data_IF_293255005498
#
_entry.id   IF_293255005498
#
_cell.length_a   1.000
_cell.length_b   1.000
_cell.length_c   1.000
_cell.angle_alpha   90.00
_cell.angle_beta   90.00
_cell.angle_gamma   90.00
#
_symmetry.space_group_name_H-M   'P 1'
#
loop_
_entity.id
_entity.type
_entity.pdbx_description
1 polymer ?
#
# COMPACT_ATOMS: atom_id res chain seq x y z
N UNK A 1 -2.88 -8.89 -6.40
CA UNK A 1 -3.36 -7.10 -6.06
C UNK A 1 -2.71 -6.11 -7.63
N UNK A 2 -3.91 -5.41 -7.61
CA UNK A 2 -4.06 -4.81 -8.99
C UNK A 2 -3.71 -3.09 -8.58
N UNK A 3 -2.72 -2.46 -9.14
CA UNK A 3 -2.22 -1.33 -8.93
C UNK A 3 -2.26 -0.58 -9.97
N UNK A 4 -2.96 0.68 -9.60
CA UNK A 4 -3.23 2.06 -10.87
C UNK A 4 -1.60 2.17 -11.12
N UNK A 5 -1.63 1.99 -12.32
CA UNK A 5 -0.03 3.02 -12.39
C UNK A 5 0.56 4.26 -12.69
N UNK A 6 -1.21 5.01 -12.85
CA UNK A 6 -1.09 6.17 -12.70
C UNK A 6 -1.03 6.80 -11.04
N UNK A 7 -1.26 6.32 -10.39
CA UNK A 7 -2.15 6.45 -9.20
C UNK A 7 -1.33 5.79 -7.93
N UNK A 8 0.39 4.98 -8.32
CA UNK A 8 0.85 4.00 -7.82
C UNK A 8 1.04 4.17 -6.03
N UNK A 9 1.14 5.56 -5.77
CA UNK A 9 1.29 6.27 -4.35
C UNK A 9 0.23 5.40 -3.09
N UNK A 10 -0.58 5.83 -4.14
CA UNK A 10 -2.31 6.04 -3.17
C UNK A 10 -2.74 4.19 -3.52
N UNK A 11 -2.40 3.49 -4.38
CA UNK A 11 -2.87 1.95 -4.50
C UNK A 11 -1.43 1.51 -3.39
N UNK A 12 -0.25 1.79 -3.51
CA UNK A 12 0.79 1.05 -2.67
C UNK A 12 0.30 0.73 -1.18
N UNK A 13 -0.24 1.63 -0.70
CA UNK A 13 -1.11 1.63 0.86
C UNK A 13 -1.94 0.04 1.27
N UNK A 14 -2.49 0.07 -0.01
CA UNK A 14 -3.18 -1.71 -0.01
C UNK A 14 -2.22 -2.63 0.15
N UNK A 15 -1.39 -2.21 -0.95
CA UNK A 15 -0.30 -2.97 -1.04
C UNK A 15 0.65 -3.51 0.37
N UNK A 16 1.46 -2.24 0.89
CA UNK A 16 2.04 -3.15 2.23
C UNK A 16 1.11 -3.96 3.29
N UNK A 17 -0.05 -3.42 3.06
CA UNK A 17 -1.26 -3.72 4.17
C UNK A 17 -1.39 -5.63 3.77
N UNK A 18 -1.33 -5.64 2.48
CA UNK A 18 -1.45 -7.53 1.67
C UNK A 18 0.04 -8.15 1.82
N UNK A 19 1.23 -7.31 2.26
CA UNK A 19 2.16 -7.77 2.07
C UNK A 19 2.93 -8.49 3.74
N UNK A 20 1.76 -7.81 4.49
CA UNK A 20 1.83 -8.02 5.84
C UNK A 20 1.20 -9.18 6.68
N UNK A 21 0.16 -9.49 5.38
CA UNK A 21 -0.72 -10.97 5.68
C UNK A 21 -0.10 -11.97 5.02
N UNK A 22 1.35 -12.19 4.49
CA UNK A 22 2.24 -12.87 4.14
C UNK A 22 2.02 -13.90 3.41
N UNK A 23 0.68 -13.91 2.52
CA UNK A 23 0.03 -14.33 1.61
C UNK A 23 1.13 -14.23 0.30
N UNK A 24 1.08 -15.62 -0.42
CA UNK A 24 1.69 -15.11 -2.16
C UNK A 24 0.67 -14.00 -3.25
N UNK A 25 1.43 -13.18 -3.18
CA UNK A 25 1.22 -12.49 -4.07
C UNK A 25 1.92 -11.99 -5.23
N UNK A 26 0.95 -11.23 -6.38
CA UNK A 26 1.71 -10.44 -7.64
C UNK A 26 0.59 -9.49 -7.81
N UNK A 27 1.67 -8.48 -7.98
CA UNK A 27 0.88 -7.17 -8.58
C UNK A 27 0.86 -7.44 -10.21
N UNK A 28 -0.28 -6.73 -10.57
CA UNK A 28 -0.98 -6.28 -11.73
C UNK A 28 -1.02 -5.01 -11.63
N UNK A 29 0.53 -4.38 -12.53
CA UNK A 29 0.53 -2.60 -12.73
C UNK A 29 -0.26 -2.41 -13.98
N UNK A 30 -1.93 -2.34 -13.32
CA UNK A 30 -2.48 -2.34 -14.66
C UNK A 30 -2.64 -0.21 -15.38
N UNK A 31 -3.27 0.04 -16.35
CA UNK A 31 -2.77 1.52 -16.76
C UNK A 31 -1.47 2.07 -17.35
N UNK A 32 -0.66 0.89 -17.42
CA UNK A 32 0.52 1.32 -17.81
C UNK A 32 0.88 2.20 -19.12
N UNK A 33 -0.42 1.40 -20.33
CA UNK A 33 -0.32 2.24 -21.59
C UNK A 33 -0.16 3.71 -21.26
N UNK A 34 -1.41 4.28 -20.36
CA UNK A 34 -1.85 5.63 -19.91
C UNK A 34 -0.33 6.14 -18.84
N UNK A 35 0.32 5.54 -18.60
CA UNK A 35 1.64 6.41 -17.49
C UNK A 35 2.55 6.01 -18.35
N UNK A 36 2.66 5.73 -19.82
CA UNK A 36 3.52 5.50 -20.72
C UNK A 36 3.55 6.68 -21.80
N UNK A 37 1.70 7.04 -22.25
CA UNK A 37 1.86 8.36 -22.65
C UNK A 37 2.00 9.51 -22.06
N UNK A 38 1.68 9.53 -20.88
CA UNK A 38 1.62 10.44 -20.05
C UNK A 38 3.35 10.91 -19.69
N UNK A 39 4.46 9.89 -20.19
CA UNK A 39 6.02 9.59 -20.11
C UNK A 39 6.26 9.73 -18.91
N UNK A 40 5.59 9.24 -18.18
CA UNK A 40 6.08 8.17 -16.77
C UNK A 40 7.12 6.91 -16.96
N UNK A 41 8.31 7.08 -16.18
CA UNK A 41 9.16 5.94 -16.53
C UNK A 41 9.01 5.30 -14.84
N UNK A 42 8.82 4.35 -14.74
CA UNK A 42 8.29 3.33 -13.92
C UNK A 42 9.45 1.84 -13.68
N UNK A 43 10.31 2.17 -12.69
CA UNK A 43 10.92 0.82 -12.82
C UNK A 43 10.86 -0.24 -12.05
N UNK A 44 10.07 -0.96 -12.51
CA UNK A 44 9.51 -2.01 -12.35
C UNK A 44 10.19 -3.10 -11.80
N UNK A 45 11.30 -3.52 -11.74
CA UNK A 45 12.47 -4.20 -11.32
C UNK A 45 12.75 -3.97 -9.96
N UNK A 46 13.28 -2.54 -10.01
CA UNK A 46 13.06 -2.19 -8.24
C UNK A 46 12.74 -1.46 -7.21
N UNK A 47 10.92 -1.76 -7.95
CA UNK A 47 9.42 -1.80 -7.39
C UNK A 47 9.64 -3.34 -7.05
N UNK A 48 9.70 -4.05 -7.77
CA UNK A 48 9.59 -5.44 -7.44
C UNK A 48 10.57 -6.29 -6.42
N UNK A 49 11.68 -5.88 -6.43
CA UNK A 49 12.74 -6.29 -5.83
C UNK A 49 12.48 -5.65 -4.39
N UNK A 50 12.11 -4.02 -4.18
CA UNK A 50 12.25 -3.39 -3.28
C UNK A 50 10.56 -3.91 -2.02
N UNK A 51 9.39 -3.93 -3.23
CA UNK A 51 8.26 -5.10 -2.29
C UNK A 51 8.48 -6.39 -1.97
N UNK A 52 9.10 -6.88 -2.60
CA UNK A 52 9.55 -8.85 -2.64
C UNK A 52 8.56 -9.43 -2.94
N UNK A 53 8.25 -8.47 -4.31
CA UNK A 53 7.04 -9.56 -5.19
C UNK A 53 6.72 -9.20 -6.69
N UNK A 54 6.64 -10.21 -7.27
CA UNK A 54 6.98 -10.17 -8.68
C UNK A 54 5.27 -8.95 -9.23
N UNK A 55 6.10 -8.31 -10.05
CA UNK A 55 5.37 -7.26 -11.43
C UNK A 55 4.66 -7.53 -11.94
N UNK A 56 3.69 -7.68 -13.24
CA UNK A 56 2.95 -7.82 -14.12
C UNK A 56 2.83 -6.70 -14.67
N UNK A 57 3.52 -5.87 -15.85
CA UNK A 57 2.70 -4.63 -16.49
C UNK A 57 1.72 -5.22 -17.17
N UNK A 58 0.25 -4.32 -16.55
CA UNK A 58 -1.20 -5.21 -17.84
C UNK A 58 -1.82 -3.35 -18.43
N UNK A 59 -2.33 -3.66 -19.61
CA UNK A 59 -3.07 -2.70 -20.10
C UNK A 59 -4.66 -3.42 -20.33
N UNK A 60 -5.37 -3.37 -18.89
CA UNK A 60 -6.99 -4.21 -19.50
C UNK A 60 -8.00 -3.78 -20.22
N UNK A 61 -7.73 -2.67 -20.59
CA UNK A 61 -8.67 -1.70 -22.22
C UNK A 61 -7.95 -2.74 -23.19
N UNK A 62 -6.45 -3.02 -23.39
CA UNK A 62 -5.51 -3.28 -24.61
C UNK A 62 -5.63 -4.66 -24.27
N UNK A 63 -6.02 -5.55 -23.45
CA UNK A 63 -6.18 -7.30 -23.45
C UNK A 63 -4.39 -7.63 -22.82
N UNK A 64 -3.42 -6.58 -22.56
CA UNK A 64 -2.49 -6.81 -22.67
C UNK A 64 -1.51 -7.51 -20.91
N UNK A 65 -1.15 -8.43 -20.65
CA UNK A 65 -0.43 -8.88 -19.88
C UNK A 65 -1.42 -9.78 -18.96
N UNK A 66 -2.97 -9.52 -19.06
CA UNK A 66 -3.49 -10.08 -17.97
C UNK A 66 -3.70 -11.74 -17.82
N UNK A 67 -3.73 -12.53 -18.97
CA UNK A 67 -3.53 -13.90 -18.48
C UNK A 67 -1.70 -13.93 -17.92
N UNK A 68 -0.64 -13.36 -18.67
CA UNK A 68 0.47 -13.02 -17.85
C UNK A 68 0.46 -13.39 -16.37
N UNK A 69 -0.34 -12.25 -15.91
CA UNK A 69 -0.68 -11.92 -14.40
C UNK A 69 -1.50 -12.61 -13.48
N UNK A 70 -2.27 -13.67 -13.89
CA UNK A 70 -3.14 -14.87 -13.52
C UNK A 70 -2.40 -16.38 -13.74
N UNK A 71 -1.04 -16.29 -14.69
CA UNK A 71 -0.59 -17.29 -14.82
C UNK A 71 0.70 -17.28 -13.81
N UNK A 72 1.16 -16.09 -13.38
CA UNK A 72 1.76 -15.66 -12.37
C UNK A 72 1.44 -16.01 -10.77
N UNK A 73 0.56 -15.45 -10.87
CA UNK A 73 -0.40 -15.36 -9.21
C UNK A 73 -0.79 -17.11 -9.39
N UNK A 74 -1.10 -17.67 -10.13
CA UNK A 74 -1.23 -19.22 -9.79
C UNK A 74 0.17 -19.98 -9.69
N UNK A 75 1.32 -19.46 -10.07
CA UNK A 75 2.42 -19.76 -9.94
C UNK A 75 2.89 -19.52 -8.88
N UNK A 76 2.83 -18.73 -8.10
CA UNK A 76 3.08 -17.79 -6.76
C UNK A 76 2.15 -18.76 -5.35
N UNK A 77 1.00 -18.95 -5.98
CA UNK A 77 0.09 -19.72 -5.13
C UNK A 77 0.23 -21.00 -4.86
N UNK A 78 0.88 -21.89 -5.96
CA UNK A 78 1.46 -22.96 -6.10
C UNK A 78 2.44 -23.31 -5.15
N UNK A 79 3.42 -22.06 -5.92
CA UNK A 79 4.72 -22.79 -4.94
C UNK A 79 4.73 -22.06 -3.58
N UNK A 80 3.63 -21.27 -3.10
CA UNK A 80 3.44 -20.76 -1.41
C UNK A 80 4.77 -19.70 -1.68
N UNK A 81 5.35 -19.06 -2.20
CA UNK A 81 6.52 -18.00 -2.48
C UNK A 81 5.70 -17.01 -2.13
N UNK A 82 6.48 -16.61 -0.63
CA UNK A 82 5.90 -15.28 0.34
C UNK A 82 6.93 -14.72 -0.12
N UNK A 83 7.40 -13.52 -0.18
CA UNK A 83 8.56 -12.45 -0.58
C UNK A 83 9.15 -12.27 0.53
N UNK A 84 10.29 -12.27 0.95
CA UNK A 84 10.47 -11.11 2.14
C UNK A 84 9.85 -10.02 2.57
N UNK A 85 9.62 -10.08 3.79
CA UNK A 85 8.63 -9.11 4.63
C UNK A 85 9.09 -7.63 4.30
N UNK A 86 8.78 -7.13 3.42
CA UNK A 86 9.41 -5.76 3.10
C UNK A 86 9.58 -4.43 4.87
N UNK A 87 10.81 -3.84 5.47
CA UNK A 87 10.64 -3.50 6.27
C UNK A 87 9.90 -1.95 6.18
N UNK A 88 9.08 -2.07 6.23
CA UNK A 88 8.05 -0.76 6.17
C UNK A 88 8.08 0.00 7.59
N UNK A 89 8.44 -0.63 8.79
CA UNK A 89 8.01 0.49 9.82
C UNK A 89 10.04 0.53 10.44
N UNK A 90 9.99 1.31 11.36
CA UNK A 90 11.73 1.87 11.34
C UNK A 90 11.67 1.90 12.98
N UNK A 91 12.33 2.28 13.75
CA UNK A 91 12.68 2.83 14.96
C UNK A 91 12.25 2.43 16.21
N UNK A 92 11.98 3.23 16.71
CA UNK A 92 10.64 2.61 18.21
C UNK A 92 9.15 2.25 17.79
N UNK A 93 8.56 2.21 16.30
CA UNK A 93 7.56 1.55 15.68
C UNK A 93 8.07 0.29 15.93
N UNK A 94 9.14 -0.51 15.41
CA UNK A 94 9.90 -1.88 15.27
C UNK A 94 9.93 -2.69 15.89
N UNK A 95 9.93 -1.90 16.84
CA UNK A 95 10.39 -2.40 17.94
C UNK A 95 9.55 -2.55 19.67
N UNK A 96 8.20 -1.87 19.48
CA UNK A 96 7.09 -2.26 19.65
C UNK A 96 6.79 -3.46 18.83
N UNK A 97 6.34 -3.09 17.95
CA UNK A 97 5.92 -4.50 16.66
C UNK A 97 6.29 -5.79 17.18
N UNK A 98 7.23 -5.90 17.09
CA UNK A 98 8.06 -6.97 18.16
C UNK A 98 8.03 -7.57 18.81
N UNK A 99 8.21 -6.78 20.23
CA UNK A 99 7.34 -6.99 21.48
C UNK A 99 6.08 -7.22 21.69
N UNK A 100 5.18 -6.53 20.52
CA UNK A 100 4.07 -7.07 20.51
C UNK A 100 3.92 -8.55 19.96
N UNK A 101 4.74 -8.82 18.75
CA UNK A 101 5.08 -9.97 18.23
C UNK A 101 5.27 -11.07 19.42
N UNK A 102 6.14 -10.72 20.24
CA UNK A 102 6.56 -11.50 20.98
C UNK A 102 5.36 -12.14 22.21
N UNK A 103 4.86 -11.10 22.79
CA UNK A 103 3.83 -11.15 23.56
C UNK A 103 2.63 -12.32 23.29
N UNK A 104 2.18 -12.14 22.00
CA UNK A 104 1.33 -12.84 20.82
C UNK A 104 1.53 -14.22 20.26
N UNK A 105 2.98 -14.39 20.04
CA UNK A 105 3.73 -15.27 20.09
C UNK A 105 2.84 -17.49 20.57
N UNK A 106 2.59 -18.21 19.49
CA UNK A 106 2.13 -19.49 20.05
C UNK A 106 0.72 -18.91 20.35
N UNK A 107 0.12 -17.67 20.00
CA UNK A 107 -1.74 -17.61 20.20
C UNK A 107 -2.05 -17.61 18.61
N UNK A 108 -1.28 -16.92 17.91
CA UNK A 108 -1.97 -16.61 16.49
C UNK A 108 -1.07 -17.26 15.84
N UNK A 109 -1.61 -17.69 14.10
CA UNK A 109 -0.76 -18.28 13.32
C UNK A 109 0.41 -18.32 12.82
N UNK A 110 1.67 -18.34 12.96
CA UNK A 110 3.01 -17.50 12.65
C UNK A 110 2.78 -16.64 11.12
N UNK A 111 2.36 -17.26 10.29
CA UNK A 111 2.25 -16.72 9.08
C UNK A 111 1.33 -15.20 9.10
N UNK A 112 0.53 -15.10 10.26
CA UNK A 112 -0.10 -13.58 10.37
C UNK A 112 0.17 -12.87 11.38
N UNK A 113 1.76 -13.32 11.99
CA UNK A 113 2.06 -12.76 13.52
C UNK A 113 1.94 -11.04 13.28
N UNK A 114 2.87 -10.97 12.73
CA UNK A 114 3.11 -9.39 11.91
C UNK A 114 1.73 -8.80 11.85
N UNK A 115 0.62 -8.91 10.82
CA UNK A 115 -0.48 -8.44 10.33
C UNK A 115 -1.00 -8.37 12.34
N UNK A 116 -1.17 -9.27 12.68
CA UNK A 116 -2.38 -9.39 14.23
C UNK A 116 -0.74 -7.83 14.47
N UNK A 117 0.12 -8.17 15.08
CA UNK A 117 0.89 -7.27 15.86
C UNK A 117 0.40 -5.58 15.28
N UNK A 118 0.60 -5.24 14.46
CA UNK A 118 0.02 -4.19 13.79
C UNK A 118 -0.91 -3.70 13.66
N UNK A 119 -2.39 -4.67 13.83
CA UNK A 119 -3.17 -4.61 14.39
C UNK A 119 -3.83 -4.17 16.07
N UNK A 120 -2.93 -4.94 16.76
CA UNK A 120 -3.25 -4.68 18.26
C UNK A 120 -2.32 -3.60 18.31
N UNK A 121 -1.04 -3.10 17.55
CA UNK A 121 -0.62 -1.54 17.67
C UNK A 121 -1.97 -0.63 17.43
N UNK A 122 -2.72 -0.58 16.53
CA UNK A 122 -3.70 0.37 15.91
C UNK A 122 -4.88 0.07 16.65
N UNK A 123 -4.58 -0.80 17.68
CA UNK A 123 -5.72 -1.01 18.52
C UNK A 123 -7.48 -1.65 18.24
N UNK A 124 -7.14 -2.13 16.86
CA UNK A 124 -7.96 -3.01 16.00
C UNK A 124 -8.99 -3.35 17.39
N UNK A 125 -10.56 -2.48 17.24
CA UNK A 125 -11.46 -3.48 18.54
C UNK A 125 -12.15 -5.26 17.91
N UNK A 126 -12.33 -5.41 16.76
CA UNK A 126 -12.41 -6.87 16.64
C UNK A 126 -11.33 -7.62 16.41
N UNK A 127 -10.18 -7.67 16.39
CA UNK A 127 -8.93 -8.31 16.69
C UNK A 127 -8.60 -8.52 18.20
N UNK A 128 -8.66 -7.49 18.95
CA UNK A 128 -8.91 -7.49 19.98
C UNK A 128 -9.80 -8.14 20.98
N UNK A 129 -10.88 -8.59 20.35
CA UNK A 129 -12.03 -8.62 20.62
C UNK A 129 -11.97 -10.44 20.45
N UNK A 130 -11.45 -11.09 18.98
CA UNK A 130 -10.79 -11.81 18.53
C UNK A 130 -9.76 -12.98 19.45
N UNK A 131 -8.85 -12.23 19.60
CA UNK A 131 -7.59 -12.99 20.31
C UNK A 131 -7.92 -13.50 21.76
N UNK A 132 -9.19 -12.68 22.49
CA UNK A 132 -9.62 -13.12 23.83
C UNK A 132 -7.86 -13.27 24.86
N UNK A 133 -6.74 -12.10 24.76
CA UNK A 133 -5.68 -12.41 25.43
C UNK A 133 -5.86 -11.80 27.00
N UNK A 134 -5.32 -12.29 27.56
CA UNK A 134 -5.03 -12.07 29.03
C UNK A 134 -4.43 -11.43 29.28
N UNK A 135 -5.06 -10.25 30.42
CA UNK A 135 -5.31 -9.04 30.93
C UNK A 135 -3.71 -8.80 31.39
N UNK A 136 -2.93 -9.46 31.33
CA UNK A 136 -1.42 -8.83 31.46
C UNK A 136 -0.95 -8.98 30.20
N UNK A 137 -1.19 -9.52 28.84
CA UNK A 137 -0.98 -9.43 27.91
C UNK A 137 -1.19 -8.61 27.11
N UNK A 138 -2.52 -8.19 27.60
CA UNK A 138 -3.33 -6.67 26.87
C UNK A 138 -2.51 -5.18 27.67
N UNK A 139 -2.45 -5.57 28.98
CA UNK A 139 -1.51 -4.63 29.85
C UNK A 139 -0.08 -4.33 29.05
N UNK A 140 0.61 -5.49 28.15
CA UNK A 140 2.55 -5.75 28.14
C UNK A 140 2.09 -4.81 26.73
N UNK A 141 0.42 -5.00 25.73
CA UNK A 141 0.70 -4.49 24.17
C UNK A 141 0.57 -3.04 24.66
N UNK A 142 -0.30 -2.28 25.44
CA UNK A 142 -0.77 -1.28 25.98
C UNK A 142 0.33 -0.44 26.39
N UNK A 143 1.22 -0.53 26.96
CA UNK A 143 2.65 0.11 27.44
C UNK A 143 3.12 0.09 26.65
N UNK A 144 4.06 -1.01 25.41
CA UNK A 144 4.21 -0.82 24.14
C UNK A 144 3.85 0.56 22.85
N UNK A 145 2.58 0.10 22.95
CA UNK A 145 2.08 1.23 22.34
C UNK A 145 1.56 2.81 22.82
N UNK A 146 1.92 2.92 24.27
CA UNK A 146 1.57 4.09 24.81
C UNK A 146 3.47 4.79 25.05
N UNK A 147 3.74 3.58 25.11
CA UNK A 147 5.56 4.14 25.05
C UNK A 147 5.91 4.94 23.55
N UNK A 148 5.45 4.41 22.58
CA UNK A 148 5.78 4.47 21.12
C UNK A 148 5.17 5.66 20.85
N UNK A 149 3.68 5.69 21.20
CA UNK A 149 2.92 7.39 21.06
C UNK A 149 3.57 8.42 21.74
N UNK A 150 3.73 8.12 23.13
CA UNK A 150 4.53 9.22 23.47
C UNK A 150 5.95 9.55 23.10
N UNK A 151 7.07 8.52 22.47
CA UNK A 151 7.92 9.26 21.79
C UNK A 151 7.59 9.66 20.58
N UNK A 152 6.70 9.46 19.85
CA UNK A 152 6.33 9.73 18.21
C UNK A 152 5.49 10.91 18.33
N UNK A 153 5.19 11.27 19.90
CA UNK A 153 4.02 12.47 19.84
C UNK A 153 3.27 12.34 18.90
N UNK A 154 2.15 11.15 18.95
CA UNK A 154 1.09 11.23 18.08
C UNK A 154 0.44 9.84 18.43
N UNK A 155 -0.55 9.60 17.66
CA UNK A 155 -1.53 8.61 18.30
C UNK A 155 -1.12 6.89 17.35
N UNK A 156 -1.62 5.65 17.81
CA UNK A 156 -1.12 4.65 16.82
C UNK A 156 -1.50 4.51 15.83
N UNK A 157 -2.71 4.62 15.11
CA UNK A 157 -3.33 4.90 13.73
C UNK A 157 -2.44 5.81 13.00
N UNK A 158 -2.14 7.36 13.36
CA UNK A 158 -1.57 8.19 12.64
C UNK A 158 0.07 7.29 12.45
N UNK A 159 0.60 7.01 13.72
CA UNK A 159 2.07 6.86 13.36
C UNK A 159 2.32 5.37 12.48
N UNK A 160 1.78 4.51 12.39
CA UNK A 160 1.19 3.02 11.01
C UNK A 160 1.38 3.95 9.70
N UNK A 161 -0.03 4.88 9.78
CA UNK A 161 -0.09 5.10 8.38
C UNK A 161 1.21 6.41 7.93
N UNK A 162 2.13 7.26 9.13
CA UNK A 162 3.03 8.13 8.55
C UNK A 162 4.30 7.20 8.21
N UNK A 163 4.25 6.00 9.02
CA UNK A 163 5.69 5.31 8.37
C UNK A 163 4.87 4.19 7.10
N UNK A 164 3.59 3.82 7.38
CA UNK A 164 3.77 3.39 5.49
C UNK A 164 3.30 4.62 4.65
N UNK A 165 3.40 5.54 4.40
CA UNK A 165 3.58 6.81 3.21
C UNK A 165 5.15 7.15 3.39
N UNK A 166 5.87 7.14 4.42
CA UNK A 166 7.15 7.15 4.57
C UNK A 166 7.82 6.15 3.84
N UNK A 167 7.77 4.98 3.74
CA UNK A 167 8.08 4.29 3.36
C UNK A 167 7.81 4.15 1.74
N UNK A 168 6.38 4.17 1.00
CA UNK A 168 5.81 4.76 -0.15
C UNK A 168 6.81 5.84 -0.86
N UNK A 169 6.88 6.64 -0.14
CA UNK A 169 7.54 7.83 -0.93
C UNK A 169 8.69 7.46 -1.31
N UNK A 170 9.65 6.51 -0.38
CA UNK A 170 10.78 6.05 -0.64
C UNK A 170 10.95 5.31 -1.76
N UNK A 171 10.26 4.19 -1.89
CA UNK A 171 9.58 3.32 -2.86
C UNK A 171 9.56 4.55 -4.70
N UNK A 172 8.31 6.06 -3.97
CA UNK A 172 8.63 6.34 -5.43
C UNK A 172 9.67 6.86 -5.87
N UNK A 173 10.60 7.85 -5.16
CA UNK A 173 11.33 8.04 -5.42
C UNK A 173 12.93 7.52 -5.98
N UNK A 174 12.61 6.31 -5.41
CA UNK A 174 13.53 5.30 -6.36
C UNK A 174 13.44 5.13 -7.42
N UNK A 175 12.38 4.96 -7.73
CA UNK A 175 11.33 3.40 -8.95
C UNK A 175 10.66 4.22 -9.58
N UNK A 176 9.81 5.46 -9.58
CA UNK A 176 9.19 6.80 -10.53
C UNK A 176 9.63 7.23 -10.28
N UNK A 177 9.33 7.74 -12.02
CA UNK A 177 10.12 9.29 -12.55
C UNK A 177 8.95 9.93 -13.52
N UNK A 178 8.25 10.81 -12.91
CA UNK A 178 6.92 11.46 -13.63
C UNK A 178 7.43 12.32 -15.30
N UNK A 179 6.86 11.53 -16.34
CA UNK A 179 6.81 12.88 -17.07
C UNK A 179 6.43 14.05 -17.62
N UNK A 180 5.20 14.17 -16.39
CA UNK A 180 5.10 15.70 -16.60
C UNK A 180 4.97 16.18 -15.13
N UNK A 181 5.75 17.62 -15.13
CA UNK A 181 5.42 18.93 -14.22
C UNK A 181 3.69 18.38 -14.00
N UNK A 182 3.93 18.11 -12.28
CA UNK A 182 2.40 18.72 -11.45
C UNK A 182 1.95 19.73 -11.83
N UNK A 183 0.68 19.80 -13.02
CA UNK A 183 0.58 21.06 -12.99
C UNK A 183 0.25 21.01 -14.90
N UNK A 184 0.60 20.06 -15.67
CA UNK A 184 0.12 20.96 -17.39
C UNK A 184 -1.45 19.51 -16.97
N UNK A 185 -1.92 20.63 -17.41
CA UNK A 185 -3.31 20.38 -17.58
C UNK A 185 -3.33 19.09 -19.16
N UNK A 186 -4.14 18.24 -18.79
CA UNK A 186 -4.46 17.08 -19.67
C UNK A 186 -5.38 17.96 -20.69
N UNK A 187 -5.58 17.61 -21.96
CA UNK A 187 -6.83 17.85 -22.74
C UNK A 187 -8.10 18.13 -21.96
N UNK A 188 -8.52 17.24 -21.63
CA UNK A 188 -9.94 16.54 -20.56
C UNK A 188 -9.36 17.36 -19.64
N UNK A 189 -8.26 17.89 -19.26
CA UNK A 189 -8.64 18.64 -17.65
C UNK A 189 -9.20 20.41 -18.24
N UNK A 190 -8.26 20.46 -19.65
CA UNK A 190 -8.59 21.81 -20.10
C UNK A 190 -10.25 21.66 -20.69
N UNK A 191 -10.92 21.32 -20.90
CA UNK A 191 -11.97 20.63 -21.49
C UNK A 191 -12.97 21.29 -20.17
N UNK A 192 -12.57 20.22 -19.27
CA UNK A 192 -13.41 19.77 -17.89
C UNK A 192 -13.08 21.58 -17.51
N UNK A 193 -12.61 21.61 -17.18
CA UNK A 193 -11.85 23.32 -16.67
C UNK A 193 -13.09 24.74 -17.59
N UNK A 194 -13.04 24.64 -19.27
CA UNK A 194 -13.92 24.98 -19.64
C UNK A 194 -15.44 24.92 -19.62
N UNK A 195 -16.04 23.64 -19.54
CA UNK A 195 -16.98 23.28 -19.10
C UNK A 195 -17.31 23.58 -17.57
N UNK A 196 -17.03 23.49 -17.23
CA UNK A 196 -17.06 23.68 -15.51
C UNK A 196 -16.79 25.11 -15.44
N UNK A 197 -16.38 26.36 -15.70
CA UNK A 197 -16.62 27.40 -15.95
C UNK A 197 -17.90 27.99 -15.45
N UNK A 198 -17.33 28.78 -14.07
CA UNK A 198 -19.21 29.63 -13.49
C UNK A 198 -19.60 29.87 -14.42
N UNK A 199 -18.62 30.96 -15.19
CA UNK A 199 -19.30 32.21 -16.45
C UNK A 199 -19.74 31.21 -17.70
N UNK A 200 -18.68 30.06 -18.12
CA UNK A 200 -19.34 29.34 -19.53
C UNK A 200 -20.36 28.57 -19.56
N UNK A 201 -20.13 27.96 -18.60
CA UNK A 201 -21.28 26.76 -17.75
C UNK A 201 -22.47 27.11 -18.31
N UNK A 202 -22.92 28.09 -17.83
CA UNK A 202 -24.32 28.28 -17.97
C UNK A 202 -24.73 28.83 -19.34
N UNK A 203 -23.91 29.58 -20.66
CA UNK A 203 -24.23 29.97 -21.79
C UNK A 203 -23.75 27.91 -22.58
N UNK A 204 -22.98 27.38 -21.85
CA UNK A 204 -22.74 26.02 -22.73
C UNK A 204 -23.96 25.33 -22.34
N UNK A 205 -24.09 24.99 -21.04
CA UNK A 205 -25.14 24.22 -21.19
C UNK A 205 -26.62 25.03 -21.63
N UNK A 206 -26.72 26.35 -21.91
CA UNK A 206 -28.28 27.00 -22.53
C UNK A 206 -28.11 26.24 -24.28
N UNK A 207 -27.18 26.30 -24.84
CA UNK A 207 -26.88 25.43 -26.22
C UNK A 207 -26.53 24.28 -26.79
N UNK A 208 -26.84 23.42 -25.41
CA UNK A 208 -27.05 21.61 -25.49
C UNK A 208 -28.56 21.49 -25.44
#
# INVERSE_FOLDING_TARGET
NIVDSTSIERNLYLTTQLLELGTPMVIAMNMIDVSRKNGDKIDMKKLSAALGVEIVETSALKGEGSVKAAEKAAAAAKNRTTGEHPHVFTGSVEHALAHIEDLIGGKVDPRFLRWYAVKLFERDEKVVAELKLSEDVKKGIEEAVSSCEKEMDDDAESIITNQRYAYINTLMQNAVKKGKAKGSLSVSDKIDRVVTNRVLALPIFALI
#
